data_IF_680171479693
#
_entry.id   IF_680171479693
#
_cell.length_a   1.000
_cell.length_b   1.000
_cell.length_c   1.000
_cell.angle_alpha   90.00
_cell.angle_beta   90.00
_cell.angle_gamma   90.00
#
_symmetry.space_group_name_H-M   'P 1'
#
loop_
_entity.id
_entity.type
_entity.pdbx_description
1 polymer ?
#
# COMPACT_ATOMS: atom_id res chain seq x y z
N UNK A 1 -12.84 -1.97 15.07
CA UNK A 1 -13.05 -0.55 14.93
C UNK A 1 -12.04 -0.35 13.81
N UNK A 2 -12.28 0.14 12.51
CA UNK A 2 -11.48 -0.35 11.35
C UNK A 2 -10.54 1.23 11.62
N UNK A 3 -9.03 0.99 11.53
CA UNK A 3 -8.03 2.55 11.59
C UNK A 3 -8.14 2.79 10.44
N UNK A 4 -7.32 3.95 10.52
CA UNK A 4 -7.46 4.87 9.44
C UNK A 4 -5.68 5.31 9.56
N UNK A 5 -4.98 5.60 8.20
CA UNK A 5 -3.46 5.65 8.35
C UNK A 5 -3.25 6.47 6.89
N UNK A 6 -2.45 7.41 7.43
CA UNK A 6 -1.42 7.82 5.91
C UNK A 6 -0.30 7.76 6.55
N UNK A 7 0.60 7.23 5.37
CA UNK A 7 1.92 6.91 6.11
C UNK A 7 2.79 7.31 4.55
N UNK A 8 3.73 8.24 4.72
CA UNK A 8 4.77 8.32 3.29
C UNK A 8 6.06 7.64 3.85
N UNK A 9 6.87 7.12 3.29
CA UNK A 9 8.07 6.50 3.20
C UNK A 9 9.17 7.17 2.24
N UNK A 10 10.04 8.19 2.60
CA UNK A 10 11.23 8.94 1.43
C UNK A 10 11.84 8.79 2.23
N UNK A 11 13.27 9.08 1.00
CA UNK A 11 14.31 9.52 2.01
C UNK A 11 14.81 8.43 3.35
N UNK A 12 14.49 7.33 3.27
CA UNK A 12 15.16 5.98 4.07
C UNK A 12 13.85 6.45 5.52
N UNK A 13 12.90 6.88 5.67
CA UNK A 13 12.29 7.14 7.13
C UNK A 13 11.00 7.14 6.49
N UNK A 14 10.00 6.31 7.35
CA UNK A 14 8.49 7.08 7.43
C UNK A 14 8.04 8.72 7.59
N UNK A 15 6.86 8.65 7.39
CA UNK A 15 6.72 10.53 7.62
C UNK A 15 5.06 9.95 7.97
N UNK A 16 3.94 10.51 8.87
CA UNK A 16 2.78 10.67 8.40
C UNK A 16 2.37 12.09 7.68
N UNK A 17 3.19 12.96 7.02
CA UNK A 17 2.80 14.14 5.71
C UNK A 17 2.62 13.17 4.63
N UNK A 18 3.32 13.93 4.12
CA UNK A 18 3.31 13.95 2.47
C UNK A 18 5.10 13.79 2.28
N UNK A 19 5.07 12.97 0.94
CA UNK A 19 6.56 12.38 0.79
C UNK A 19 7.44 13.87 0.66
N UNK A 20 8.77 13.62 0.79
CA UNK A 20 9.92 14.86 0.68
C UNK A 20 10.19 14.95 -0.60
N UNK A 21 10.74 13.60 -1.43
CA UNK A 21 11.67 13.32 -2.03
C UNK A 21 11.37 12.11 -2.61
N UNK A 22 11.42 11.79 -4.40
CA UNK A 22 11.37 10.74 -4.73
C UNK A 22 12.78 9.82 -4.70
N UNK A 23 12.72 8.42 -4.73
CA UNK A 23 11.42 7.57 -4.89
C UNK A 23 10.79 7.40 -3.55
N UNK A 24 9.43 7.38 -3.48
CA UNK A 24 8.49 7.51 -2.39
C UNK A 24 7.41 6.40 -2.41
N UNK A 25 6.92 6.10 -1.34
CA UNK A 25 5.80 5.41 -0.85
C UNK A 25 4.98 5.92 -0.37
N UNK A 26 3.36 5.83 -0.41
CA UNK A 26 2.40 6.66 0.13
C UNK A 26 1.53 5.32 0.21
N UNK A 27 1.12 5.18 1.62
CA UNK A 27 0.18 4.38 2.01
C UNK A 27 -0.72 5.12 2.48
N UNK A 28 -2.20 4.42 2.36
CA UNK A 28 -3.49 5.08 2.96
C UNK A 28 -4.56 3.52 3.39
N UNK A 29 -4.68 3.72 4.50
CA UNK A 29 -5.44 3.03 5.02
C UNK A 29 -6.50 3.48 5.51
N UNK A 30 -7.73 2.71 5.02
CA UNK A 30 -8.81 3.16 5.35
C UNK A 30 -10.30 1.64 6.35
N UNK A 31 -10.22 2.17 7.14
CA UNK A 31 -11.55 1.37 8.06
C UNK A 31 -11.13 -0.30 8.14
N UNK A 32 -9.85 -0.58 7.91
CA UNK A 32 -9.25 -1.71 8.34
C UNK A 32 -9.15 -2.59 6.96
N UNK A 33 -10.12 -2.33 6.21
CA UNK A 33 -10.34 -3.35 4.81
C UNK A 33 -9.76 -3.02 3.72
N UNK A 34 -9.11 -1.81 3.46
CA UNK A 34 -8.52 -1.61 1.71
C UNK A 34 -7.39 -0.73 2.65
N UNK A 35 -6.30 -0.64 1.76
CA UNK A 35 -5.27 -0.03 1.72
C UNK A 35 -5.42 0.57 0.36
N UNK A 36 -4.43 1.99 0.11
CA UNK A 36 -3.72 2.33 -1.13
C UNK A 36 -2.41 2.28 -1.39
N UNK A 37 -1.62 2.05 -2.53
CA UNK A 37 -0.34 2.36 -2.00
C UNK A 37 -0.06 3.02 -3.63
N UNK A 38 0.68 3.93 -3.30
CA UNK A 38 1.17 4.77 -4.51
C UNK A 38 2.83 4.81 -3.96
N UNK A 39 3.29 4.32 -5.29
CA UNK A 39 4.52 4.77 -5.42
C UNK A 39 4.98 5.21 -6.05
N UNK A 40 6.25 5.60 -6.30
CA UNK A 40 6.80 7.02 -7.64
C UNK A 40 8.47 6.63 -7.23
N UNK A 41 8.81 6.29 -8.57
CA UNK A 41 10.38 5.95 -8.64
C UNK A 41 11.25 7.19 -8.68
N UNK A 42 12.02 7.20 -8.85
CA UNK A 42 13.44 8.51 -9.27
C UNK A 42 13.30 8.99 -10.38
N UNK A 43 12.84 8.60 -11.56
CA UNK A 43 12.23 8.97 -12.90
C UNK A 43 10.83 9.72 -13.02
N UNK A 44 10.70 9.83 -11.56
CA UNK A 44 9.32 10.62 -11.53
C UNK A 44 7.62 9.26 -12.31
N UNK A 45 8.22 8.44 -12.86
CA UNK A 45 6.98 7.61 -13.21
C UNK A 45 6.74 7.17 -11.81
N UNK A 46 5.22 5.92 -11.75
CA UNK A 46 5.04 5.28 -10.64
C UNK A 46 3.58 4.87 -10.84
N UNK A 47 3.26 4.56 -10.13
CA UNK A 47 1.55 3.16 -10.01
C UNK A 47 1.34 3.48 -8.57
N UNK A 48 0.31 2.43 -8.74
CA UNK A 48 -0.62 2.42 -7.75
C UNK A 48 -1.95 1.01 -8.24
N UNK A 49 -1.56 0.91 -6.94
CA UNK A 49 -2.69 -0.69 -6.39
C UNK A 49 -3.09 -0.48 -4.84
N UNK A 50 -4.13 -2.01 -4.73
CA UNK A 50 -4.80 -1.79 -3.49
C UNK A 50 -4.63 -3.33 -2.89
N UNK A 51 -4.15 -3.24 -1.47
CA UNK A 51 -4.96 -4.39 -0.54
C UNK A 51 -5.68 -4.37 0.07
N UNK A 52 -6.34 -5.63 0.48
CA UNK A 52 -7.54 -5.94 0.86
C UNK A 52 -8.79 -6.22 0.05
N UNK A 53 -9.49 -5.04 -0.23
CA UNK A 53 -10.78 -4.75 -1.43
C UNK A 53 -10.23 -3.30 -1.89
N UNK A 54 -10.48 -3.77 -3.30
CA UNK A 54 -10.47 -2.35 -4.44
C UNK A 54 -11.93 -1.52 -3.82
N UNK A 55 -11.63 -0.33 -3.74
CA UNK A 55 -12.75 0.76 -3.37
C UNK A 55 -13.92 0.42 -4.31
N UNK A 56 -13.80 0.25 -5.36
CA UNK A 56 -15.15 -0.17 -5.99
C UNK A 56 -16.13 -1.26 -5.92
N UNK A 57 -15.35 -2.30 -5.19
CA UNK A 57 -15.84 -3.32 -4.98
C UNK A 57 -16.37 -3.58 -3.26
N UNK A 58 -15.84 -2.53 -2.29
CA UNK A 58 -15.63 -2.71 -0.93
C UNK A 58 -16.90 -1.32 -0.69
N UNK A 59 -17.00 -0.53 -1.56
CA UNK A 59 -18.24 0.38 -1.53
C UNK A 59 -19.10 0.35 -2.71
N UNK A 60 -19.48 -1.07 -3.20
CA UNK A 60 -19.94 -1.55 -4.18
C UNK A 60 -20.35 -0.30 -5.62
N UNK A 61 -19.64 0.33 -5.74
CA UNK A 61 -19.39 2.01 -6.64
C UNK A 61 -18.85 1.46 -7.98
N UNK A 62 -19.24 1.28 -8.92
CA UNK A 62 -18.00 0.55 -10.24
C UNK A 62 -17.16 1.66 -10.93
N UNK A 63 -17.99 2.94 -10.28
CA UNK A 63 -16.94 4.12 -10.90
C UNK A 63 -16.03 4.44 -9.59
N UNK A 64 -15.84 3.65 -8.92
CA UNK A 64 -15.05 4.04 -7.48
C UNK A 64 -13.43 4.17 -7.46
N UNK A 65 -12.86 3.36 -8.50
CA UNK A 65 -11.57 3.60 -8.76
C UNK A 65 -11.72 3.21 -10.36
N UNK A 66 -10.19 3.14 -11.47
CA UNK A 66 -10.37 2.92 -12.28
C UNK A 66 -9.71 1.14 -11.98
N UNK A 67 -10.14 0.39 -12.44
CA UNK A 67 -9.33 -1.03 -12.24
C UNK A 67 -7.81 -1.19 -12.74
N UNK A 68 -7.26 -2.05 -11.96
CA UNK A 68 -5.79 -1.79 -11.74
C UNK A 68 -5.11 -3.35 -12.67
N UNK A 69 -3.68 -3.04 -13.21
CA UNK A 69 -3.43 -4.17 -13.99
C UNK A 69 -2.36 -3.82 -12.25
N UNK A 70 -2.86 -5.55 -11.96
CA UNK A 70 -2.41 -5.99 -11.13
C UNK A 70 -0.73 -6.07 -11.24
N UNK A 71 -0.52 -7.22 -12.36
CA UNK A 71 1.06 -7.50 -13.12
C UNK A 71 1.59 -6.40 -13.18
N UNK A 72 1.12 -5.17 -13.75
CA UNK A 72 2.14 -4.36 -14.19
C UNK A 72 2.67 -3.57 -13.32
N UNK A 73 1.57 -3.25 -11.98
CA UNK A 73 2.00 -2.42 -10.64
C UNK A 73 2.67 -3.25 -9.80
N UNK A 74 2.84 -5.04 -9.77
CA UNK A 74 3.85 -5.34 -9.48
C UNK A 74 5.22 -5.14 -9.73
N UNK A 75 5.19 -5.53 -10.89
CA UNK A 75 6.56 -5.24 -11.72
C UNK A 75 6.96 -3.70 -11.72
N UNK A 76 6.60 -3.02 -11.43
CA UNK A 76 6.68 -1.21 -11.09
C UNK A 76 7.04 -1.20 -9.76
N UNK A 77 6.26 -1.31 -8.79
CA UNK A 77 6.61 -1.77 -7.56
C UNK A 77 8.24 -2.73 -6.95
N UNK A 78 7.90 -3.74 -7.32
CA UNK A 78 9.78 -4.16 -7.51
C UNK A 78 10.54 -3.68 -8.27
N UNK A 79 10.25 -3.05 -9.11
CA UNK A 79 11.39 -1.91 -9.60
C UNK A 79 11.74 -0.99 -8.63
N UNK A 80 10.03 0.14 -7.87
CA UNK A 80 10.22 0.73 -6.93
C UNK A 80 11.25 0.22 -5.55
N UNK A 81 11.15 -1.20 -5.25
CA UNK A 81 11.88 -1.06 -3.94
C UNK A 81 13.19 -1.85 -4.46
N UNK A 82 13.79 -1.88 -5.48
CA UNK A 82 15.08 -1.90 -5.97
C UNK A 82 15.78 -0.89 -6.13
N UNK A 83 14.91 0.24 -6.42
CA UNK A 83 15.32 1.94 -6.85
C UNK A 83 15.62 2.29 -5.32
N UNK A 84 14.66 2.30 -4.52
CA UNK A 84 14.46 3.02 -2.89
C UNK A 84 14.95 2.12 -1.67
N UNK A 85 15.03 0.98 -1.75
CA UNK A 85 15.35 0.08 -0.76
C UNK A 85 16.67 -1.02 -1.15
N UNK A 86 17.26 -0.74 -2.43
CA UNK A 86 18.14 -1.81 -2.85
C UNK A 86 18.13 -3.50 -2.27
N UNK A 87 16.45 -3.42 -2.43
CA UNK A 87 16.14 -4.68 -2.01
C UNK A 87 15.58 -5.84 -3.51
N UNK A 88 15.04 -6.60 -3.95
CA UNK A 88 15.27 -7.40 -4.84
C UNK A 88 14.18 -8.33 -4.60
N UNK A 89 12.89 -8.22 -4.82
CA UNK A 89 11.49 -8.84 -4.80
C UNK A 89 10.96 -9.14 -6.12
N UNK A 90 10.25 -10.49 -5.77
CA UNK A 90 9.37 -11.14 -7.02
C UNK A 90 8.34 -10.43 -6.89
N UNK A 91 7.86 -10.35 -8.42
CA UNK A 91 6.43 -9.81 -8.31
C UNK A 91 5.10 -10.32 -8.80
N UNK A 92 5.67 -11.40 -8.70
CA UNK A 92 4.58 -12.11 -8.11
C UNK A 92 3.92 -12.75 -6.71
N UNK A 93 5.11 -12.66 -6.14
CA UNK A 93 4.66 -12.29 -4.07
C UNK A 93 3.76 -10.88 -3.83
N UNK A 94 4.76 -9.91 -4.65
CA UNK A 94 3.44 -8.72 -4.50
C UNK A 94 2.35 -8.86 -5.00
N UNK A 95 2.09 -9.30 -6.17
CA UNK A 95 0.89 -9.93 -6.66
C UNK A 95 -0.16 -10.08 -5.79
N UNK A 96 0.30 -11.40 -5.75
CA UNK A 96 -0.40 -12.51 -4.20
C UNK A 96 -0.97 -11.39 -2.91
N UNK A 97 -0.59 -10.46 -2.37
CA UNK A 97 -1.00 -9.48 -1.84
C UNK A 97 -1.92 -8.17 -2.24
N UNK A 98 -2.24 -8.18 -3.03
CA UNK A 98 -3.33 -7.11 -4.33
C UNK A 98 -4.38 -7.65 -4.00
N UNK A 99 -5.70 -6.54 -3.99
CA UNK A 99 -6.85 -6.67 -4.17
C UNK A 99 -7.65 -7.16 -5.29
N UNK A 100 -7.72 -8.71 -5.09
CA UNK A 100 -8.93 -9.47 -6.18
C UNK A 100 -9.35 -8.63 -7.13
N UNK A 101 -9.22 -8.57 -8.36
CA UNK A 101 -9.61 -7.73 -9.02
C UNK A 101 -11.55 -7.77 -9.55
N UNK A 102 -11.63 -9.07 -8.90
CA UNK A 102 -13.12 -9.70 -9.04
C UNK A 102 -14.33 -10.12 -7.61
N UNK A 103 -13.49 -9.33 -6.65
CA UNK A 103 -13.80 -9.27 -5.10
C UNK A 103 -13.28 -10.80 -4.28
N UNK A 104 -12.83 -11.41 -4.80
CA UNK A 104 -12.67 -12.48 -3.99
C UNK A 104 -12.05 -11.86 -2.57
N UNK A 105 -12.45 -12.60 -1.45
CA UNK A 105 -11.99 -11.43 -0.09
C UNK A 105 -10.56 -12.27 0.13
N UNK A 106 -10.05 -10.65 0.79
CA UNK A 106 -8.07 -10.99 1.57
C UNK A 106 -8.19 -12.44 2.21
N UNK A 107 -6.92 -13.00 2.22
CA UNK A 107 -6.37 -13.64 2.83
C UNK A 107 -6.18 -13.10 4.35
N UNK A 108 -6.10 -12.50 4.32
CA UNK A 108 -5.89 -11.62 5.96
C UNK A 108 -7.33 -11.00 6.55
N UNK A 109 -7.60 -11.22 7.60
CA UNK A 109 -8.66 -10.39 8.57
C UNK A 109 -8.93 -8.71 8.40
N UNK A 110 -7.57 -8.32 8.15
CA UNK A 110 -7.10 -6.70 8.42
C UNK A 110 -6.43 -6.52 7.03
N UNK A 111 -6.68 -5.59 6.69
CA UNK A 111 -5.23 -5.28 5.29
C UNK A 111 -3.94 -4.28 5.88
N UNK A 112 -4.27 -3.88 7.57
CA UNK A 112 -2.64 -3.74 8.35
C UNK A 112 -1.63 -5.11 8.28
N UNK A 113 -2.10 -6.10 8.10
CA UNK A 113 -1.09 -7.41 8.18
C UNK A 113 -1.20 -7.68 6.90
N UNK A 114 -1.63 -7.42 5.73
CA UNK A 114 -1.21 -7.10 4.39
C UNK A 114 0.11 -5.89 3.82
N UNK A 115 -0.33 -4.89 4.58
CA UNK A 115 0.45 -4.05 4.76
C UNK A 115 1.54 -4.23 4.78
N UNK A 116 1.80 -4.55 6.33
CA UNK A 116 3.32 -5.28 7.13
C UNK A 116 3.76 -6.38 6.54
N UNK A 117 2.90 -7.85 5.70
CA UNK A 117 3.94 -8.61 4.77
C UNK A 117 4.06 -8.08 3.42
N UNK A 118 3.53 -6.72 2.92
CA UNK A 118 4.36 -6.31 1.72
C UNK A 118 5.40 -4.97 2.45
N UNK A 119 5.44 -4.90 3.12
CA UNK A 119 6.54 -3.92 4.28
C UNK A 119 7.84 -5.15 4.29
N UNK A 120 7.95 -6.33 5.12
CA UNK A 120 8.46 -6.58 4.94
C UNK A 120 9.69 -7.59 4.44
N UNK A 121 8.19 -7.39 2.88
CA UNK A 121 9.00 -8.57 1.90
C UNK A 121 9.55 -6.77 1.12
N UNK A 122 9.41 -6.23 1.16
CA UNK A 122 9.95 -5.23 0.28
C UNK A 122 11.75 -4.35 1.30
N UNK A 123 11.58 -5.13 2.17
CA UNK A 123 12.66 -4.72 3.07
C UNK A 123 12.52 -3.42 3.95
N UNK A 124 11.02 -2.83 3.77
CA UNK A 124 11.15 -1.34 4.69
C UNK A 124 11.05 -1.53 6.08
N UNK A 125 11.38 -0.79 6.92
CA UNK A 125 10.86 -0.80 8.27
C UNK A 125 9.39 -1.32 8.24
N UNK A 126 9.08 -1.71 9.46
CA UNK A 126 7.25 -1.74 9.94
C UNK A 126 6.74 -0.47 10.54
N UNK A 127 5.33 -0.72 10.36
CA UNK A 127 4.87 1.33 10.89
C UNK A 127 4.61 0.71 12.08
N UNK A 128 4.72 2.02 12.85
CA UNK A 128 3.92 2.24 14.13
C UNK A 128 2.62 2.09 14.10
N UNK A 129 1.72 1.33 13.84
CA UNK A 129 0.45 1.68 13.82
C UNK A 129 -0.37 2.34 14.92
N UNK A 130 -1.01 3.40 14.76
CA UNK A 130 -1.56 4.27 15.34
C UNK A 130 -2.82 3.45 16.60
N UNK A 131 -2.35 3.23 17.83
CA UNK A 131 -3.18 2.49 18.84
C UNK A 131 -4.73 3.81 18.62
N UNK A 132 -5.54 3.29 19.41
CA UNK A 132 -7.22 3.69 19.62
C UNK A 132 -6.69 4.90 20.84
N UNK A 133 -5.62 4.91 21.57
CA UNK A 133 -5.15 5.94 22.62
C UNK A 133 -4.80 7.31 21.66
N UNK A 134 -4.11 7.31 20.76
CA UNK A 134 -3.48 7.88 19.47
C UNK A 134 -4.83 8.86 18.85
N UNK A 135 -6.03 8.86 19.33
CA UNK A 135 -7.72 9.54 18.60
C UNK A 135 -6.82 10.78 18.88
N UNK A 136 -7.29 11.90 18.75
CA UNK A 136 -7.62 13.14 18.97
C UNK A 136 -9.10 13.35 20.31
N UNK A 137 -8.51 13.53 21.15
CA UNK A 137 -10.30 13.78 22.43
C UNK A 137 -10.97 14.90 21.64
N UNK A 138 -12.44 13.67 20.77
CA UNK A 138 -13.20 14.27 20.38
C UNK A 138 -13.74 16.27 20.82
#
# INVERSE_FOLDING_TARGET
MGRFGKFAYSAGRWSRGGPTAVPFLLLDVHDSDIATVDYRLADASGGRFFLGYEPRIYFDEPDGADPVDTRAEAEGFARWAREAQETDVDPAEVQELMAAADGAPPTDEVVEETVDKLLALAGLPALEWPTDDDAPAG
#
